data_IF_832886721710
#
_entry.id   IF_832886721710
#
_cell.length_a   1.000
_cell.length_b   1.000
_cell.length_c   1.000
_cell.angle_alpha   90.00
_cell.angle_beta   90.00
_cell.angle_gamma   90.00
#
_symmetry.space_group_name_H-M   'P 1'
#
loop_
_entity.id
_entity.type
_entity.pdbx_description
1 polymer ?
#
# COMPACT_ATOMS: atom_id res chain seq x y z
N UNK A 1 0.94 12.34 3.50
CA UNK A 1 0.61 10.66 3.46
C UNK A 1 -0.27 10.20 3.22
N UNK A 2 -0.06 8.99 2.23
CA UNK A 2 -1.27 8.32 2.08
C UNK A 2 -0.40 7.28 2.17
N UNK A 3 -1.03 6.14 2.06
CA UNK A 3 0.15 5.00 2.54
C UNK A 3 -0.84 3.74 2.96
N UNK A 4 -0.66 2.90 4.39
CA UNK A 4 -0.24 1.10 4.36
C UNK A 4 -1.60 0.99 4.96
N UNK A 5 -1.45 -0.33 5.69
CA UNK A 5 -2.84 -1.05 5.80
C UNK A 5 -3.34 0.26 7.22
N UNK A 6 -2.42 0.63 7.64
CA UNK A 6 -3.08 1.72 8.66
C UNK A 6 -3.87 2.67 7.65
N UNK A 7 -3.36 3.26 6.83
CA UNK A 7 -3.41 4.30 5.82
C UNK A 7 -4.96 3.96 5.03
N UNK A 8 -4.92 3.12 4.86
CA UNK A 8 -6.50 2.58 3.46
C UNK A 8 -7.49 1.84 4.68
N UNK A 9 -6.63 1.46 6.11
CA UNK A 9 -7.73 1.21 7.13
C UNK A 9 -8.47 2.85 7.59
N UNK A 10 -7.40 3.60 7.91
CA UNK A 10 -7.69 5.13 8.07
C UNK A 10 -8.83 5.99 7.18
N UNK A 11 -8.34 5.93 5.44
CA UNK A 11 -9.37 6.28 4.87
C UNK A 11 -10.48 5.44 4.88
N UNK A 12 -10.32 4.28 4.68
CA UNK A 12 -11.95 3.24 4.85
C UNK A 12 -12.72 3.38 5.94
N UNK A 13 -11.96 3.93 7.35
CA UNK A 13 -12.82 4.24 8.37
C UNK A 13 -13.34 5.67 8.25
N UNK A 14 -12.40 6.74 7.94
CA UNK A 14 -12.63 7.93 7.88
C UNK A 14 -14.56 7.81 6.79
N UNK A 15 -13.82 7.19 6.30
CA UNK A 15 -15.11 7.05 4.87
C UNK A 15 -16.10 6.14 4.76
N UNK A 16 -16.23 5.63 6.43
CA UNK A 16 -17.17 4.09 6.71
C UNK A 16 -18.39 5.51 7.12
N UNK A 17 -17.92 6.71 7.83
CA UNK A 17 -19.24 7.65 8.51
C UNK A 17 -19.69 8.46 7.41
N UNK A 18 -21.11 8.95 8.26
CA UNK A 18 -21.35 9.42 6.88
C UNK A 18 -21.33 10.93 6.84
N UNK A 19 -21.25 11.66 8.55
CA UNK A 19 -21.17 13.15 8.75
C UNK A 19 -19.60 13.15 7.93
N UNK A 20 -18.56 12.47 7.80
CA UNK A 20 -17.10 12.68 7.56
C UNK A 20 -17.25 12.84 5.81
N UNK A 21 -18.23 11.91 5.31
CA UNK A 21 -18.42 11.84 3.80
C UNK A 21 -19.45 13.02 3.14
N UNK A 22 -20.34 14.07 4.01
CA UNK A 22 -20.77 14.85 3.88
C UNK A 22 -19.51 16.11 4.23
N UNK A 23 -18.73 15.79 4.38
CA UNK A 23 -17.98 17.47 4.80
C UNK A 23 -17.17 17.53 3.63
N UNK A 24 -16.20 15.87 3.28
CA UNK A 24 -15.77 15.88 2.40
C UNK A 24 -16.30 16.39 1.24
N UNK A 25 -17.81 16.13 0.85
CA UNK A 25 -18.29 16.41 -0.39
C UNK A 25 -18.66 18.21 -0.35
N UNK A 26 -19.09 18.66 0.64
CA UNK A 26 -18.67 20.01 0.54
C UNK A 26 -17.67 21.17 0.73
N UNK A 27 -16.28 20.19 0.35
CA UNK A 27 -15.27 20.48 0.24
C UNK A 27 -14.18 20.26 -1.33
N UNK A 28 -15.27 19.98 -2.22
CA UNK A 28 -14.72 19.34 -3.24
C UNK A 28 -14.62 20.98 -4.45
N UNK A 29 -15.78 21.92 -3.95
CA UNK A 29 -15.42 22.99 -4.64
C UNK A 29 -14.77 24.11 -4.32
N UNK A 30 -14.33 23.81 -2.69
CA UNK A 30 -13.35 25.18 -2.11
C UNK A 30 -13.13 25.03 -0.55
N UNK A 31 -12.64 25.25 -0.29
CA UNK A 31 -12.16 24.95 1.42
C UNK A 31 -13.63 25.98 1.88
N UNK A 32 -13.42 25.45 3.24
CA UNK A 32 -14.26 25.95 3.87
C UNK A 32 -13.77 26.01 5.43
N UNK A 33 -14.65 27.21 6.29
CA UNK A 33 -14.11 27.36 7.57
C UNK A 33 -14.80 26.19 8.44
N UNK A 34 -14.46 25.95 10.01
CA UNK A 34 -14.94 25.16 10.53
C UNK A 34 -16.20 25.73 11.08
N UNK A 35 -16.48 27.30 11.16
CA UNK A 35 -18.24 27.17 11.32
C UNK A 35 -18.95 27.13 10.16
N UNK A 36 -18.92 26.97 8.72
CA UNK A 36 -19.51 26.76 8.05
C UNK A 36 -19.64 24.87 8.12
N UNK A 37 -18.84 24.05 7.79
CA UNK A 37 -18.99 22.90 8.26
C UNK A 37 -19.77 22.83 9.90
N UNK A 38 -19.36 23.41 10.66
CA UNK A 38 -20.47 22.95 11.91
C UNK A 38 -21.66 23.16 11.43
N UNK A 39 -22.32 24.12 10.99
CA UNK A 39 -23.67 24.77 10.49
C UNK A 39 -24.17 23.47 9.57
N UNK A 40 -23.39 23.07 8.92
CA UNK A 40 -23.99 21.83 8.23
C UNK A 40 -24.14 20.57 8.38
N UNK A 41 -22.86 19.90 9.19
CA UNK A 41 -22.93 18.66 9.95
C UNK A 41 -23.33 18.81 11.02
N UNK A 42 -23.45 19.41 11.94
CA UNK A 42 -23.60 20.17 13.44
C UNK A 42 -22.39 20.02 14.16
N UNK A 43 -22.51 20.71 14.90
CA UNK A 43 -21.18 20.45 16.14
C UNK A 43 -21.00 19.79 17.09
N UNK A 44 -21.45 18.44 16.94
CA UNK A 44 -21.51 17.58 18.11
C UNK A 44 -19.99 16.34 17.28
N UNK A 45 -19.04 16.20 17.91
CA UNK A 45 -18.21 15.54 17.69
C UNK A 45 -16.97 16.20 16.62
N UNK A 46 -17.83 17.51 16.16
CA UNK A 46 -16.59 18.02 15.05
C UNK A 46 -15.25 18.11 14.58
N UNK A 47 -14.84 17.91 15.85
CA UNK A 47 -12.93 18.24 15.84
C UNK A 47 -12.50 17.11 15.96
N UNK A 48 -13.41 15.82 16.49
CA UNK A 48 -12.93 14.48 16.16
C UNK A 48 -13.26 14.02 15.10
N UNK A 49 -14.20 14.36 13.63
CA UNK A 49 -14.22 13.98 12.22
C UNK A 49 -13.09 14.31 11.75
N UNK A 50 -12.91 16.38 11.89
CA UNK A 50 -12.14 16.78 11.22
C UNK A 50 -10.46 15.81 11.47
N UNK A 51 -10.03 15.25 12.84
CA UNK A 51 -8.88 14.88 13.51
C UNK A 51 -8.45 13.17 12.23
N UNK A 52 -10.08 12.24 12.38
CA UNK A 52 -10.10 11.66 11.62
C UNK A 52 -9.50 11.89 10.34
N UNK A 53 -10.57 12.50 9.49
CA UNK A 53 -10.06 12.94 7.82
C UNK A 53 -8.82 13.54 8.00
N UNK A 54 -8.04 14.29 8.65
CA UNK A 54 -6.46 14.80 8.76
C UNK A 54 -5.57 13.70 9.01
N UNK A 55 -5.54 13.00 9.88
CA UNK A 55 -4.88 11.34 10.02
C UNK A 55 -5.23 10.41 8.74
N UNK A 56 -6.31 10.43 7.95
CA UNK A 56 -6.29 9.72 7.10
C UNK A 56 -5.58 11.19 5.30
N UNK A 57 -5.21 11.42 5.72
CA UNK A 57 -4.90 12.93 4.66
C UNK A 57 -5.55 13.42 3.96
N UNK A 58 -7.00 13.35 4.01
CA UNK A 58 -8.13 13.39 3.07
C UNK A 58 -8.69 15.17 3.03
N UNK A 59 -8.06 15.79 4.29
CA UNK A 59 -7.82 17.35 4.82
C UNK A 59 -7.04 18.02 5.40
N UNK A 60 -6.83 19.26 5.25
CA UNK A 60 -5.92 19.76 5.79
C UNK A 60 -6.21 21.08 6.66
N UNK A 61 -5.91 21.38 7.79
CA UNK A 61 -6.71 22.41 8.45
C UNK A 61 -6.04 23.38 8.71
N UNK A 62 -5.90 24.95 7.96
CA UNK A 62 -4.82 26.00 7.68
C UNK A 62 -5.53 26.65 8.42
N UNK A 63 -5.56 27.72 9.25
CA UNK A 63 -5.74 29.20 10.64
C UNK A 63 -7.53 29.07 10.09
N UNK A 64 -8.04 27.99 10.55
CA UNK A 64 -9.67 28.03 10.56
C UNK A 64 -10.14 26.93 9.44
N UNK A 65 -9.54 27.63 7.86
CA UNK A 65 -9.49 26.87 6.96
C UNK A 65 -9.58 25.45 6.72
N UNK A 66 -10.71 24.44 6.27
CA UNK A 66 -10.34 23.06 6.02
C UNK A 66 -10.30 23.39 4.72
N UNK A 67 -9.65 22.11 3.81
CA UNK A 67 -9.08 22.27 2.89
C UNK A 67 -8.62 21.06 2.49
N UNK A 68 -9.47 20.32 1.15
CA UNK A 68 -9.17 18.90 0.86
C UNK A 68 -7.53 18.93 0.06
N UNK A 69 -6.95 18.14 0.63
CA UNK A 69 -5.34 17.31 0.28
C UNK A 69 -5.43 17.63 -0.71
N UNK A 70 -4.00 17.26 -1.69
CA UNK A 70 -4.19 16.93 -3.14
C UNK A 70 -4.61 15.22 -2.98
N UNK A 71 -4.41 14.54 -2.18
CA UNK A 71 -5.20 13.40 -2.20
C UNK A 71 -6.42 13.15 -2.09
N UNK A 72 -7.06 14.64 -0.80
CA UNK A 72 -8.25 14.17 -0.70
C UNK A 72 -9.10 14.63 -1.99
N UNK A 73 -8.62 15.34 -2.89
CA UNK A 73 -9.47 15.84 -4.41
C UNK A 73 -9.37 14.65 -5.08
N UNK A 74 -8.39 14.51 -5.68
CA UNK A 74 -8.29 13.12 -6.23
C UNK A 74 -8.80 12.17 -5.40
N UNK A 75 -9.31 11.62 -4.41
CA UNK A 75 -10.40 10.68 -4.18
C UNK A 75 -11.18 10.82 -3.93
N UNK A 76 -11.46 12.30 -3.93
CA UNK A 76 -13.45 12.25 -4.62
C UNK A 76 -13.56 12.41 -5.92
N UNK A 77 -12.59 12.78 -6.85
CA UNK A 77 -12.99 12.59 -8.14
C UNK A 77 -13.46 11.19 -8.50
N UNK A 78 -12.46 10.12 -8.00
CA UNK A 78 -12.87 8.48 -8.16
C UNK A 78 -14.60 8.07 -7.67
N UNK A 79 -14.82 8.49 -7.02
CA UNK A 79 -16.35 8.72 -6.86
C UNK A 79 -17.54 9.18 -7.83
N UNK A 80 -17.22 9.67 -8.47
CA UNK A 80 -18.13 10.42 -9.51
C UNK A 80 -18.15 9.41 -10.83
N UNK A 81 -16.89 8.64 -10.87
CA UNK A 81 -17.06 7.49 -11.85
C UNK A 81 -17.64 6.32 -11.12
N UNK A 82 -18.92 6.18 -11.44
CA UNK A 82 -19.62 4.70 -11.53
C UNK A 82 -18.99 3.83 -12.35
N UNK A 83 -17.87 2.92 -12.31
CA UNK A 83 -17.52 1.43 -13.28
C UNK A 83 -18.83 1.34 -13.95
N UNK A 84 -18.66 1.78 -15.42
CA UNK A 84 -19.63 1.23 -16.44
C UNK A 84 -18.52 0.05 -16.58
N UNK A 85 -18.80 -1.11 -16.47
CA UNK A 85 -18.47 -2.38 -16.91
C UNK A 85 -17.94 -2.07 -18.16
N UNK A 86 -17.41 -1.41 -19.04
CA UNK A 86 -16.40 -1.95 -20.12
C UNK A 86 -15.37 -2.13 -20.07
N UNK A 87 -15.02 -3.50 -20.15
CA UNK A 87 -13.89 -4.39 -20.50
C UNK A 87 -12.81 -3.66 -21.18
N UNK A 88 -12.42 -2.46 -20.64
CA UNK A 88 -11.08 -2.10 -20.86
C UNK A 88 -10.00 -2.67 -20.83
N UNK A 89 -9.06 -3.45 -21.98
CA UNK A 89 -7.72 -4.66 -21.55
C UNK A 89 -7.05 -4.35 -21.24
N UNK A 90 -6.22 -4.12 -20.16
CA UNK A 90 -4.61 -4.04 -20.40
C UNK A 90 -4.21 -3.56 -21.55
N UNK A 91 -3.97 -3.57 -22.51
CA UNK A 91 -3.17 -3.23 -23.77
C UNK A 91 -4.03 -1.83 -24.50
N UNK A 92 -5.28 -1.04 -23.86
CA UNK A 92 -5.25 0.21 -23.97
C UNK A 92 -4.80 1.14 -23.32
N UNK A 93 -4.23 0.36 -22.19
CA UNK A 93 -3.53 1.15 -21.00
C UNK A 93 -2.41 1.63 -21.09
N UNK A 94 -2.02 2.31 -20.51
CA UNK A 94 -0.29 3.81 -21.41
C UNK A 94 0.72 3.49 -20.46
N UNK A 95 1.71 2.80 -20.36
CA UNK A 95 2.71 2.77 -19.69
C UNK A 95 2.49 3.52 -18.21
N UNK A 96 3.48 3.49 -17.71
CA UNK A 96 3.48 4.55 -16.61
C UNK A 96 4.43 4.76 -16.44
N UNK A 97 4.77 6.42 -15.18
CA UNK A 97 5.92 6.84 -14.49
C UNK A 97 5.47 7.51 -12.86
N UNK A 98 6.77 7.20 -12.96
CA UNK A 98 6.24 7.85 -11.18
C UNK A 98 6.90 9.42 -11.20
N UNK A 99 5.96 10.04 -11.10
CA UNK A 99 5.89 12.03 -11.34
C UNK A 99 6.14 12.21 -9.96
N UNK A 100 5.95 11.68 -8.90
CA UNK A 100 6.61 12.45 -7.51
C UNK A 100 6.53 11.65 -6.69
N UNK A 101 7.38 11.87 -5.78
CA UNK A 101 7.85 10.99 -3.99
C UNK A 101 7.54 12.35 -3.00
N UNK A 102 6.48 12.50 -2.82
CA UNK A 102 6.43 13.79 -1.68
C UNK A 102 6.32 13.53 -0.56
N UNK A 103 6.26 12.59 0.23
CA UNK A 103 7.30 12.55 1.77
C UNK A 103 7.71 11.67 2.15
N UNK A 104 8.68 11.34 3.16
CA UNK A 104 9.14 10.42 4.21
C UNK A 104 8.42 11.01 5.64
N UNK A 105 7.34 10.31 5.70
CA UNK A 105 6.22 10.39 7.17
C UNK A 105 6.52 9.92 8.13
N UNK A 106 6.59 10.10 9.71
CA UNK A 106 6.81 8.70 10.69
C UNK A 106 5.70 7.94 10.01
N UNK A 107 5.43 6.32 10.40
CA UNK A 107 4.52 5.53 9.82
C UNK A 107 3.95 5.08 11.18
N UNK A 108 2.87 5.21 11.64
CA UNK A 108 1.89 5.11 12.09
C UNK A 108 1.86 4.11 13.19
N UNK A 109 2.43 2.79 12.17
CA UNK A 109 2.82 1.30 13.07
C UNK A 109 4.00 1.26 13.48
N UNK A 110 4.90 1.78 13.35
CA UNK A 110 6.24 1.69 13.45
C UNK A 110 6.95 2.86 13.20
N UNK A 111 7.14 3.90 14.63
CA UNK A 111 7.75 5.25 14.26
C UNK A 111 9.10 5.37 14.12
N UNK A 112 10.49 4.06 13.47
CA UNK A 112 11.19 4.23 13.18
C UNK A 112 11.19 3.78 11.49
N UNK A 113 10.34 3.69 11.71
CA UNK A 113 9.36 3.73 9.56
C UNK A 113 9.18 4.62 9.10
N UNK A 114 8.99 4.50 7.92
CA UNK A 114 8.36 5.55 6.83
C UNK A 114 6.93 5.64 6.61
N UNK A 115 6.19 6.94 6.32
CA UNK A 115 4.98 6.25 5.02
C UNK A 115 5.63 7.44 3.57
N UNK A 116 5.11 6.71 2.61
CA UNK A 116 5.48 7.64 1.53
C UNK A 116 4.38 7.46 0.25
N UNK A 117 3.94 8.91 -0.26
CA UNK A 117 3.08 9.41 -0.85
C UNK A 117 4.29 8.95 -2.61
N UNK A 118 3.73 8.51 -3.26
CA UNK A 118 4.13 8.74 -4.75
C UNK A 118 2.73 8.57 -5.58
N UNK A 119 3.27 9.06 -6.80
CA UNK A 119 2.55 9.54 -7.90
C UNK A 119 2.80 9.01 -8.89
N UNK A 120 1.63 8.34 -10.17
CA UNK A 120 1.77 7.65 -11.03
C UNK A 120 1.04 8.04 -12.19
N UNK A 121 1.97 8.52 -13.56
CA UNK A 121 1.54 9.21 -14.55
C UNK A 121 1.46 8.61 -15.41
N UNK A 122 0.46 8.39 -16.73
CA UNK A 122 -1.12 8.40 -16.90
C UNK A 122 -1.73 7.75 -15.57
N UNK A 123 -2.43 8.23 -14.95
CA UNK A 123 -3.36 7.56 -14.06
C UNK A 123 -3.84 6.10 -14.50
N UNK A 124 -3.80 5.25 -14.03
CA UNK A 124 -4.17 3.66 -14.43
C UNK A 124 -5.97 4.03 -14.68
N UNK A 125 -6.64 4.44 -13.22
CA UNK A 125 -8.08 4.37 -14.11
C UNK A 125 -8.64 2.89 -13.91
N UNK A 126 -9.63 2.01 -14.50
CA UNK A 126 -10.31 1.17 -14.89
C UNK A 126 -9.99 0.07 -15.14
N UNK A 127 -8.57 -0.15 -15.64
CA UNK A 127 -8.12 -1.80 -15.44
C UNK A 127 -7.29 -1.71 -14.37
N UNK A 128 -6.96 -0.64 -13.39
CA UNK A 128 -6.71 -1.48 -11.91
C UNK A 128 -6.68 -2.58 -11.09
N UNK A 129 -7.87 -2.96 -11.81
CA UNK A 129 -8.70 -3.87 -11.04
C UNK A 129 -7.63 -5.70 -12.02
N UNK A 130 -7.26 -5.18 -12.57
CA UNK A 130 -6.78 -6.47 -13.92
C UNK A 130 -5.52 -6.35 -13.43
N UNK A 131 -4.26 -5.95 -12.92
CA UNK A 131 -3.36 -5.93 -12.39
C UNK A 131 -3.43 -6.40 -11.36
N UNK A 132 -4.37 -7.17 -9.93
CA UNK A 132 -4.35 -7.88 -9.09
C UNK A 132 -3.62 -9.31 -9.27
N UNK A 133 -3.43 -9.89 -10.25
CA UNK A 133 -2.98 -11.57 -10.38
C UNK A 133 -1.43 -10.81 -10.50
N UNK A 134 -0.52 -9.63 -10.73
CA UNK A 134 0.48 -9.41 -10.89
C UNK A 134 1.43 -9.86 -10.23
N UNK A 135 -0.05 -9.45 -8.20
CA UNK A 135 1.41 -9.32 -7.49
C UNK A 135 0.43 -10.72 -6.12
N UNK A 136 1.21 -11.38 -5.75
CA UNK A 136 1.16 -12.44 -4.68
C UNK A 136 0.21 -12.51 -3.94
N UNK A 137 0.60 -11.45 -3.06
CA UNK A 137 -0.36 -10.77 -1.64
C UNK A 137 -1.13 -9.03 -2.44
N UNK A 138 -1.93 -9.32 -3.14
CA UNK A 138 -2.70 -8.41 -3.44
C UNK A 138 -3.79 -8.69 -3.37
N UNK A 139 -4.99 -7.10 -3.21
CA UNK A 139 -6.45 -7.83 -3.38
C UNK A 139 -7.12 -5.80 -3.97
N UNK A 140 -7.80 -6.33 -4.94
CA UNK A 140 -8.68 -5.03 -5.31
C UNK A 140 -10.01 -4.67 -4.14
N UNK A 141 -9.90 -2.91 -3.96
CA UNK A 141 -11.09 -2.71 -3.32
C UNK A 141 -12.11 -2.33 -3.98
N UNK A 142 -12.78 -2.67 -4.43
CA UNK A 142 -14.26 -1.90 -5.18
C UNK A 142 -14.47 -0.65 -4.34
N UNK A 143 -14.58 -0.40 -2.94
CA UNK A 143 -15.30 0.54 -2.25
C UNK A 143 -14.11 1.42 -2.45
N UNK A 144 -12.84 1.81 -2.93
CA UNK A 144 -11.97 3.05 -2.50
C UNK A 144 -10.94 2.77 -3.77
N UNK A 145 -11.90 2.42 -5.17
CA UNK A 145 -10.90 2.07 -6.23
C UNK A 145 -9.57 1.63 -6.52
N UNK A 146 -9.11 1.28 -5.26
CA UNK A 146 -7.49 0.85 -5.06
C UNK A 146 -6.79 -0.65 -5.02
N UNK A 147 -6.07 -0.76 -5.67
CA UNK A 147 -5.06 -2.17 -5.86
C UNK A 147 -4.02 -1.90 -4.53
N UNK A 148 -4.78 -2.86 -3.67
CA UNK A 148 -3.31 -3.09 -2.53
C UNK A 148 -2.42 -4.66 -2.30
N UNK A 149 -1.39 -4.14 -2.27
CA UNK A 149 -0.34 -5.24 -2.66
C UNK A 149 0.25 -5.42 -1.11
N UNK A 150 0.49 -6.30 -0.92
CA UNK A 150 1.81 -6.50 0.61
C UNK A 150 3.16 -7.36 -0.03
N UNK A 151 3.96 -6.64 0.27
CA UNK A 151 5.59 -6.94 0.04
C UNK A 151 6.30 -7.10 1.14
N UNK A 152 6.02 -8.28 1.74
CA UNK A 152 6.48 -8.35 3.32
C UNK A 152 5.61 -7.87 4.31
N UNK A 153 6.37 -6.64 5.28
CA UNK A 153 6.11 -5.47 5.66
C UNK A 153 5.24 -4.55 5.29
N UNK A 154 5.67 -4.01 4.02
CA UNK A 154 6.22 -3.06 3.35
C UNK A 154 4.14 -3.34 2.31
N UNK A 155 3.23 -1.92 2.88
CA UNK A 155 2.05 -2.26 2.12
C UNK A 155 1.91 -1.18 1.18
N UNK A 156 1.65 -1.74 -0.59
CA UNK A 156 1.71 -0.49 -1.17
C UNK A 156 -0.35 -0.31 -1.30
N UNK A 157 -0.64 0.64 -1.62
CA UNK A 157 -1.88 1.26 -2.00
C UNK A 157 -1.82 2.04 -3.42
N UNK A 158 -1.94 1.71 -4.64
CA UNK A 158 -2.48 2.13 -5.80
C UNK A 158 -3.87 2.12 -5.76
N UNK A 159 -4.29 4.07 -6.13
CA UNK A 159 -5.21 4.42 -6.44
C UNK A 159 -5.66 4.65 -7.94
N UNK A 160 -7.16 4.39 -8.69
CA UNK A 160 -7.50 4.94 -9.71
C UNK A 160 -6.68 6.07 -10.72
N UNK A 161 -6.62 6.88 -9.62
CA UNK A 161 -6.65 8.08 -9.99
C UNK A 161 -4.79 8.22 -9.49
N UNK A 162 -3.97 7.13 -9.77
CA UNK A 162 -2.67 7.22 -9.90
C UNK A 162 -1.80 7.54 -8.49
N UNK A 163 -2.68 7.84 -7.44
CA UNK A 163 -1.70 8.31 -6.56
C UNK A 163 -1.47 6.93 -5.79
N UNK A 164 -0.24 6.58 -5.03
CA UNK A 164 0.64 5.52 -4.63
C UNK A 164 0.82 5.95 -3.23
N UNK A 165 0.48 4.88 -2.77
CA UNK A 165 0.91 4.80 -0.93
C UNK A 165 2.06 3.85 -0.21
N UNK A 166 2.54 4.01 0.31
CA UNK A 166 3.32 2.78 0.84
C UNK A 166 3.86 3.60 2.53
N UNK A 167 3.59 2.08 2.78
CA UNK A 167 4.49 2.24 4.45
C UNK A 167 5.28 0.93 4.93
N UNK A 168 6.00 0.95 5.93
CA UNK A 168 6.69 0.26 6.56
C UNK A 168 8.27 0.12 5.78
N UNK A 169 7.97 1.15 5.31
CA UNK A 169 9.79 2.15 3.92
C UNK A 169 10.81 2.40 5.28
N UNK A 170 11.76 1.81 5.49
CA UNK A 170 12.96 1.65 5.99
C UNK A 170 13.69 2.75 5.55
N UNK A 171 14.45 3.69 4.47
CA UNK A 171 14.31 4.02 3.81
C UNK A 171 13.99 5.11 2.61
N UNK A 172 14.83 6.10 2.05
CA UNK A 172 14.14 6.34 0.77
C UNK A 172 14.20 5.45 -0.49
N UNK A 173 15.62 5.15 0.07
CA UNK A 173 16.37 3.83 -1.16
C UNK A 173 15.39 2.28 -1.88
N UNK A 174 14.77 2.35 -0.38
CA UNK A 174 13.65 1.60 -0.45
C UNK A 174 12.43 2.09 -0.89
N UNK A 175 12.20 2.91 -1.27
CA UNK A 175 10.49 3.66 -1.40
C UNK A 175 11.37 3.53 -3.25
N UNK A 176 12.13 4.12 -3.26
CA UNK A 176 12.75 3.85 -4.84
C UNK A 176 12.92 2.72 -5.76
N UNK A 177 13.50 1.53 -5.10
CA UNK A 177 13.18 0.22 -5.09
C UNK A 177 11.50 -0.51 -5.48
N UNK A 178 11.07 -0.10 -4.56
CA UNK A 178 9.58 -0.62 -4.29
C UNK A 178 8.67 0.05 -5.47
N UNK A 179 8.78 1.11 -5.47
CA UNK A 179 8.05 2.49 -7.01
C UNK A 179 8.76 2.01 -8.28
N UNK A 180 10.02 1.39 -8.38
CA UNK A 180 10.84 0.53 -9.27
C UNK A 180 10.38 -0.82 -10.00
N UNK A 181 10.38 -1.34 -9.05
CA UNK A 181 9.41 -3.00 -9.16
C UNK A 181 8.19 -2.69 -9.29
N UNK A 182 7.50 -1.85 -8.69
CA UNK A 182 6.18 -1.86 -9.18
C UNK A 182 6.25 -1.02 -10.94
N UNK A 183 6.69 0.21 -11.27
CA UNK A 183 6.41 0.49 -12.12
C UNK A 183 7.02 -0.64 -13.70
N UNK A 184 8.17 -1.42 -13.33
CA UNK A 184 8.70 -2.58 -14.39
C UNK A 184 7.85 -3.36 -14.20
N UNK A 185 7.33 -3.91 -13.09
CA UNK A 185 6.02 -5.15 -13.26
C UNK A 185 4.59 -4.38 -13.98
N UNK A 186 3.82 -3.39 -13.97
CA UNK A 186 2.97 -3.14 -14.38
C UNK A 186 3.15 -2.54 -15.68
N UNK A 187 4.43 -1.73 -16.52
CA UNK A 187 4.51 -2.05 -17.43
C UNK A 187 4.97 -3.03 -18.40
N UNK A 188 5.23 -3.99 -18.06
CA UNK A 188 5.59 -5.41 -18.60
C UNK A 188 4.41 -5.85 -19.13
N UNK A 189 3.60 -5.79 -17.80
CA UNK A 189 1.91 -6.43 -18.03
C UNK A 189 1.66 -5.48 -19.07
N UNK A 190 1.66 -4.26 -19.69
CA UNK A 190 1.08 -3.30 -20.26
C UNK A 190 1.55 -4.14 -21.35
N UNK A 191 2.94 -3.74 -22.37
CA UNK A 191 3.70 -4.05 -22.77
C UNK A 191 3.37 -5.59 -23.65
N UNK A 192 2.84 -6.85 -22.62
CA UNK A 192 2.56 -7.65 -22.80
C UNK A 192 1.15 -7.71 -23.50
N UNK A 193 0.33 -7.29 -23.16
CA UNK A 193 -1.39 -7.12 -23.59
C UNK A 193 -1.89 -7.98 -23.01
N UNK A 194 -1.72 -9.25 -22.14
CA UNK A 194 -2.21 -9.90 -21.73
C UNK A 194 -2.95 -9.47 -20.27
N UNK A 195 -4.26 -10.20 -19.80
CA UNK A 195 -4.16 -9.78 -18.87
C UNK A 195 -3.89 -10.69 -17.61
N UNK A 196 -3.22 -11.10 -16.22
CA UNK A 196 -3.14 -11.75 -15.68
C UNK A 196 -3.80 -12.75 -15.41
N UNK A 197 -3.92 -13.81 -15.56
CA UNK A 197 -4.73 -15.25 -14.89
C UNK A 197 -4.60 -14.76 -13.84
N UNK A 198 -5.58 -15.03 -12.63
CA UNK A 198 -5.64 -15.33 -11.47
C UNK A 198 -5.42 -16.54 -11.08
N UNK A 199 -4.38 -15.98 -9.93
CA UNK A 199 -3.70 -17.19 -9.70
C UNK A 199 -4.02 -17.68 -8.54
N UNK A 200 -3.98 -18.71 -7.49
CA UNK A 200 -4.14 -19.33 -6.59
C UNK A 200 -3.40 -18.22 -5.70
N UNK A 201 -4.27 -17.56 -4.43
CA UNK A 201 -2.86 -17.02 -3.21
C UNK A 201 -2.35 -17.68 -2.08
N UNK A 202 -1.09 -17.76 -2.21
CA UNK A 202 0.22 -18.45 -1.59
C UNK A 202 0.22 -17.61 -0.83
N UNK A 203 -0.15 -18.35 0.39
CA UNK A 203 -0.17 -17.57 1.82
C UNK A 203 1.32 -18.09 2.37
N UNK A 204 2.22 -17.87 2.63
CA UNK A 204 3.84 -18.32 2.97
C UNK A 204 4.19 -17.41 4.68
N UNK A 205 3.90 -18.70 5.72
CA UNK A 205 3.90 -18.60 7.07
C UNK A 205 4.81 -18.77 7.62
N UNK A 206 5.65 -17.90 8.50
CA UNK A 206 6.40 -17.69 9.33
C UNK A 206 6.85 -19.33 10.23
N UNK A 207 6.44 -19.83 10.61
CA UNK A 207 5.52 -21.68 11.32
C UNK A 207 6.48 -22.46 9.70
N UNK A 208 5.85 -22.01 8.25
CA UNK A 208 6.28 -23.09 7.40
C UNK A 208 7.94 -22.44 6.81
N UNK A 209 8.32 -21.35 6.79
CA UNK A 209 9.87 -21.34 6.77
C UNK A 209 10.79 -21.56 7.64
N UNK A 210 10.12 -21.45 9.42
CA UNK A 210 10.66 -21.96 10.63
C UNK A 210 11.54 -23.46 10.12
N UNK A 211 10.19 -24.18 9.76
CA UNK A 211 10.65 -25.68 9.38
C UNK A 211 11.61 -25.82 8.87
N UNK A 212 12.03 -25.53 7.40
CA UNK A 212 13.05 -25.60 6.62
C UNK A 212 14.59 -24.97 7.10
N UNK A 213 14.27 -24.40 8.07
CA UNK A 213 15.46 -23.71 8.93
C UNK A 213 16.31 -25.17 9.66
N UNK A 214 17.57 -24.41 9.64
CA UNK A 214 18.47 -25.12 10.50
C UNK A 214 18.02 -25.92 11.65
N UNK A 215 17.25 -24.77 12.61
CA UNK A 215 16.38 -25.08 13.52
C UNK A 215 17.15 -25.37 15.10
N UNK A 216 18.95 -24.52 15.09
CA UNK A 216 20.20 -24.50 15.82
C UNK A 216 20.04 -23.89 16.82
N UNK A 217 18.66 -22.25 17.02
CA UNK A 217 18.87 -21.47 17.55
C UNK A 217 20.41 -21.09 17.71
N UNK A 218 21.45 -20.92 16.93
CA UNK A 218 22.78 -20.91 17.13
C UNK A 218 23.08 -18.99 17.34
N UNK A 219 22.31 -18.11 16.76
CA UNK A 219 22.44 -16.72 16.94
C UNK A 219 22.87 -16.11 16.08
N UNK A 220 23.93 -16.68 14.68
CA UNK A 220 25.06 -16.29 14.45
C UNK A 220 24.45 -14.70 13.29
N UNK A 221 23.47 -15.01 12.81
CA UNK A 221 22.40 -13.99 12.29
C UNK A 221 22.35 -12.91 12.84
N UNK A 222 22.71 -12.73 14.31
CA UNK A 222 22.26 -11.84 15.09
C UNK A 222 20.43 -11.84 15.95
N UNK A 223 19.67 -12.60 15.12
CA UNK A 223 18.38 -13.04 15.56
C UNK A 223 18.37 -13.88 17.01
N UNK A 224 17.53 -13.82 17.73
CA UNK A 224 17.29 -13.74 19.24
C UNK A 224 17.17 -15.79 18.95
N UNK A 225 16.41 -16.43 17.70
CA UNK A 225 16.21 -17.90 17.17
C UNK A 225 15.94 -18.29 15.81
N UNK A 226 15.97 -18.94 15.59
CA UNK A 226 15.68 -19.10 13.83
C UNK A 226 14.36 -19.23 13.87
N UNK A 227 12.86 -19.13 14.65
CA UNK A 227 12.35 -19.21 14.56
C UNK A 227 11.82 -17.23 14.54
N UNK A 228 12.49 -16.41 15.33
CA UNK A 228 12.86 -15.05 15.36
C UNK A 228 13.44 -14.22 13.77
N UNK A 229 14.25 -15.25 13.10
CA UNK A 229 15.18 -15.15 11.52
C UNK A 229 13.90 -15.62 11.09
N UNK A 230 13.27 -16.50 11.17
CA UNK A 230 11.80 -17.18 10.29
C UNK A 230 10.76 -15.67 10.43
N UNK A 231 10.10 -15.63 11.00
CA UNK A 231 9.56 -13.90 11.32
C UNK A 231 10.07 -12.85 10.50
N UNK A 232 11.16 -12.18 10.86
CA UNK A 232 11.94 -11.21 10.17
C UNK A 232 12.12 -11.56 8.39
N UNK A 233 12.55 -12.73 8.03
CA UNK A 233 12.67 -13.03 6.49
C UNK A 233 10.87 -13.12 5.78
N UNK A 234 9.87 -13.28 6.48
CA UNK A 234 8.31 -13.24 6.09
C UNK A 234 8.37 -11.47 5.99
N UNK A 235 8.77 -11.19 6.98
CA UNK A 235 8.98 -9.30 7.12
C UNK A 235 10.01 -8.81 6.06
N UNK A 236 10.36 -9.59 5.57
CA UNK A 236 11.84 -8.85 4.23
C UNK A 236 11.85 -7.93 5.21
N UNK A 237 12.67 -8.48 6.63
CA UNK A 237 13.49 -7.49 7.20
C UNK A 237 14.94 -7.92 7.66
N UNK A 238 14.97 -9.28 6.84
CA UNK A 238 16.73 -10.03 7.12
C UNK A 238 16.72 -10.12 5.50
N UNK A 239 18.06 -11.07 5.15
CA UNK A 239 18.43 -11.99 4.00
C UNK A 239 18.45 -13.53 4.64
N UNK A 240 17.66 -14.08 3.61
CA UNK A 240 18.30 -15.33 3.83
C UNK A 240 19.69 -15.85 4.35
N UNK A 241 21.14 -15.24 2.94
CA UNK A 241 21.99 -15.11 2.80
C UNK A 241 22.63 -15.06 4.31
N UNK A 242 22.05 -14.41 5.25
CA UNK A 242 22.80 -13.95 6.92
C UNK A 242 22.28 -15.51 7.70
N UNK A 243 21.28 -16.62 8.07
CA UNK A 243 21.48 -17.70 8.14
C UNK A 243 22.61 -18.44 7.50
N UNK A 244 24.39 -18.08 8.16
CA UNK A 244 25.20 -18.77 7.22
C UNK A 244 25.36 -20.48 7.72
N UNK A 245 24.88 -21.12 8.78
CA UNK A 245 24.28 -22.41 8.57
C UNK A 245 23.62 -23.14 7.01
N UNK A 246 22.12 -21.92 7.44
CA UNK A 246 22.19 -23.16 6.04
C UNK A 246 22.54 -23.20 4.60
N UNK A 247 23.42 -22.30 4.34
CA UNK A 247 23.92 -22.25 3.15
C UNK A 247 25.53 -23.53 3.48
N UNK A 248 25.50 -24.52 4.56
CA UNK A 248 25.88 -25.94 4.16
C UNK A 248 25.35 -26.92 3.31
N UNK A 249 26.17 -27.44 2.57
CA UNK A 249 25.29 -28.70 1.85
C UNK A 249 24.47 -29.25 2.10
N UNK A 250 24.51 -29.97 3.09
CA UNK A 250 23.37 -30.54 3.94
C UNK A 250 21.98 -29.93 4.23
N UNK A 251 21.46 -28.61 3.83
CA UNK A 251 20.83 -27.85 3.46
C UNK A 251 20.14 -27.45 1.80
N UNK A 252 21.08 -27.68 0.95
CA UNK A 252 21.14 -27.51 0.08
C UNK A 252 19.37 -27.32 -0.71
N UNK A 253 18.48 -28.73 -0.45
CA UNK A 253 17.14 -28.83 -0.99
C UNK A 253 16.42 -27.71 -0.05
N UNK A 254 16.39 -27.76 1.50
CA UNK A 254 16.07 -26.33 1.83
C UNK A 254 16.36 -25.10 1.38
N UNK A 255 17.57 -25.03 1.54
CA UNK A 255 17.74 -23.52 0.85
C UNK A 255 16.87 -23.10 -0.30
N UNK A 256 16.92 -23.85 -1.45
CA UNK A 256 16.27 -23.76 -3.14
C UNK A 256 14.30 -23.78 -2.62
N UNK A 257 14.13 -24.77 -1.73
CA UNK A 257 12.73 -24.91 -1.22
C UNK A 257 11.95 -23.15 -0.78
N UNK A 258 12.99 -22.48 0.32
CA UNK A 258 12.82 -21.65 0.63
C UNK A 258 13.17 -20.52 -0.02
N UNK A 259 14.10 -20.10 -1.14
CA UNK A 259 14.27 -19.06 -2.17
C UNK A 259 12.55 -18.98 -2.95
N UNK A 260 12.08 -20.72 -3.14
CA UNK A 260 11.17 -20.71 -4.27
C UNK A 260 9.87 -20.38 -3.20
N UNK A 261 9.52 -20.78 -2.05
CA UNK A 261 8.66 -19.69 -1.52
C UNK A 261 8.46 -18.38 -1.12
N UNK A 262 10.04 -17.77 -0.51
CA UNK A 262 9.96 -16.56 -0.96
C UNK A 262 9.40 -15.38 -1.72
N UNK A 263 9.78 -16.26 -2.97
CA UNK A 263 8.87 -15.10 -4.54
C UNK A 263 7.39 -14.85 -3.88
N UNK A 264 6.85 -15.40 -2.73
CA UNK A 264 4.93 -15.07 -2.57
C UNK A 264 5.32 -14.07 -1.49
N UNK A 265 6.34 -13.62 -0.80
CA UNK A 265 6.40 -12.65 0.30
C UNK A 265 6.26 -11.19 -0.10
#
# INVERSE_FOLDING_TARGET
>A
MTGGPAEVKLVSNAMANATRRKIMAMLVESGQTQEEVSKSVGPSMLDYHLQLLAQANLIEVKDGNIVLTDFGKNFMESKAEKPTETRKSLAETKPIEITEVRQLLPCIADVTKFRIIARVSPPIGSPLKLLEPLFPRARYSEKIGALIIQKGNILITIYATGNVTMTMIKSEEEAKEVLGYLKSTINGAIASGITPVPREKVKVDHSEIYQYLPQTDCRVCGEQSCYSFAIRLVGRETSIDKCTPLLDAKYTANLEHLRAIMEYL
#
